data_IF_565907556282
#
_entry.id   IF_565907556282
#
_cell.length_a   1.000
_cell.length_b   1.000
_cell.length_c   1.000
_cell.angle_alpha   90.00
_cell.angle_beta   90.00
_cell.angle_gamma   90.00
#
_symmetry.space_group_name_H-M   'P 1'
#
loop_
_entity.id
_entity.type
_entity.pdbx_description
1 polymer ?
#
# COMPACT_ATOMS: atom_id res chain seq x y z
N UNK A 1 5.76 71.60 10.46
CA UNK A 1 5.15 71.01 9.37
C UNK A 1 5.17 70.12 8.19
N UNK A 2 6.62 70.34 7.74
CA UNK A 2 6.81 69.75 6.60
C UNK A 2 7.44 67.84 7.38
N UNK A 3 8.07 68.27 8.14
CA UNK A 3 8.01 66.81 9.26
C UNK A 3 7.03 65.79 9.63
N UNK A 4 5.83 66.11 10.02
CA UNK A 4 4.67 66.06 10.35
C UNK A 4 4.32 65.07 8.95
N UNK A 5 4.33 65.43 7.88
CA UNK A 5 3.40 64.63 6.51
C UNK A 5 4.28 63.37 5.81
N UNK A 6 5.83 64.25 6.33
CA UNK A 6 6.38 63.38 5.96
C UNK A 6 6.33 61.54 6.88
N UNK A 7 5.81 62.44 8.08
CA UNK A 7 5.47 60.61 8.75
C UNK A 7 4.20 60.31 8.71
N UNK A 8 3.39 60.87 8.57
CA UNK A 8 2.04 60.61 7.98
C UNK A 8 1.96 59.91 6.62
N UNK A 9 2.74 60.20 5.80
CA UNK A 9 2.71 59.76 4.23
C UNK A 9 3.54 58.27 4.46
N UNK A 10 4.71 58.08 5.19
CA UNK A 10 5.79 56.77 5.51
C UNK A 10 4.53 55.85 6.14
N UNK A 11 3.77 56.16 7.65
CA UNK A 11 2.63 55.64 8.19
C UNK A 11 1.18 55.19 7.35
N UNK A 12 1.03 55.97 6.17
CA UNK A 12 -0.04 55.74 5.20
C UNK A 12 0.52 54.66 4.39
N UNK A 13 1.70 54.27 3.79
CA UNK A 13 2.35 53.31 3.40
C UNK A 13 2.32 51.79 4.04
N UNK A 14 2.07 52.25 4.96
CA UNK A 14 2.69 50.90 5.87
C UNK A 14 1.07 50.17 5.68
N UNK A 15 0.45 51.48 5.71
CA UNK A 15 -1.47 50.40 6.10
C UNK A 15 -1.61 50.09 4.57
N UNK A 16 -1.11 50.01 3.17
CA UNK A 16 -1.25 49.30 2.26
C UNK A 16 -0.60 47.99 1.97
N UNK A 17 0.35 47.96 2.52
CA UNK A 17 1.33 46.66 2.61
C UNK A 17 0.77 45.50 3.58
N UNK A 18 -0.46 46.14 3.57
CA UNK A 18 -1.23 45.04 5.16
C UNK A 18 -2.11 44.03 4.62
N UNK A 19 -2.53 43.58 3.54
CA UNK A 19 -3.79 42.45 2.91
C UNK A 19 -3.37 41.71 1.94
N UNK A 20 -2.43 40.56 2.06
CA UNK A 20 -2.96 39.96 0.94
C UNK A 20 -3.66 38.51 1.66
N UNK A 21 -4.34 38.86 1.05
CA UNK A 21 -5.71 37.88 1.41
C UNK A 21 -5.48 36.28 0.76
N UNK A 22 -4.81 35.62 1.62
CA UNK A 22 -4.21 34.16 1.24
C UNK A 22 -6.00 33.50 1.06
N UNK A 23 -6.60 33.33 0.27
CA UNK A 23 -7.58 32.15 -0.20
C UNK A 23 -6.95 30.78 0.03
N UNK A 24 -7.47 30.40 1.39
CA UNK A 24 -7.60 29.21 2.27
C UNK A 24 -8.22 28.20 1.62
N UNK A 25 -7.70 27.91 0.38
CA UNK A 25 -8.32 26.70 -0.44
C UNK A 25 -7.46 25.44 -0.32
N UNK A 26 -6.23 26.05 -0.41
CA UNK A 26 -4.76 25.38 -0.85
C UNK A 26 -4.32 23.84 0.09
N UNK A 27 -4.39 24.31 1.42
CA UNK A 27 -3.79 23.58 2.18
C UNK A 27 -4.92 22.33 2.73
N UNK A 28 -5.93 22.05 2.87
CA UNK A 28 -6.65 21.01 3.04
C UNK A 28 -6.79 20.04 1.60
N UNK A 29 -6.62 20.97 0.43
CA UNK A 29 -7.01 19.83 -0.81
C UNK A 29 -5.03 18.93 -0.85
N UNK A 30 -4.18 19.96 -0.85
CA UNK A 30 -2.76 19.08 -0.49
C UNK A 30 -2.62 17.95 0.58
N UNK A 31 -2.84 18.10 1.92
CA UNK A 31 -3.21 17.59 2.78
C UNK A 31 -3.67 16.61 2.86
N UNK A 32 -5.27 16.34 2.40
CA UNK A 32 -6.27 15.42 1.39
C UNK A 32 -5.59 14.34 0.80
N UNK A 33 -4.84 15.18 -0.45
CA UNK A 33 -3.90 14.34 -1.13
C UNK A 33 -2.86 13.26 -1.04
N UNK A 34 -1.80 14.03 0.57
CA UNK A 34 -1.14 13.27 0.31
C UNK A 34 -1.29 12.03 1.56
N UNK A 35 -2.38 11.95 2.16
CA UNK A 35 -3.13 11.00 2.43
C UNK A 35 -2.77 9.62 2.15
N UNK A 36 -3.17 9.54 1.13
CA UNK A 36 -3.17 8.90 -0.10
C UNK A 36 -1.83 8.21 -1.15
N UNK A 37 -1.12 9.16 -0.60
CA UNK A 37 0.87 8.48 -0.72
C UNK A 37 1.18 7.30 0.08
N UNK A 38 2.11 7.22 -0.67
CA UNK A 38 2.86 6.13 0.44
C UNK A 38 2.94 4.47 -0.91
N UNK A 39 3.70 3.75 -0.69
CA UNK A 39 3.91 2.20 -0.98
C UNK A 39 4.05 1.44 -0.13
N UNK A 40 4.00 1.58 1.29
CA UNK A 40 3.57 1.20 2.64
C UNK A 40 2.33 0.44 2.82
N UNK A 41 2.31 -1.09 3.38
CA UNK A 41 0.78 -1.48 3.83
C UNK A 41 0.99 -1.79 5.51
N UNK A 42 0.93 -3.03 5.81
CA UNK A 42 1.32 -3.37 7.20
C UNK A 42 2.84 -3.20 7.23
N UNK A 43 3.49 -2.05 8.12
CA UNK A 43 4.82 -2.05 8.78
C UNK A 43 4.90 -2.93 10.11
N UNK A 44 5.94 -4.25 10.36
CA UNK A 44 6.42 -4.96 11.67
C UNK A 44 7.72 -4.37 11.79
N UNK A 45 7.66 -4.37 13.15
CA UNK A 45 8.90 -3.86 13.84
C UNK A 45 9.11 -4.81 15.07
N UNK A 46 10.20 -5.07 15.54
CA UNK A 46 10.54 -6.01 17.02
C UNK A 46 10.64 -4.70 17.74
N UNK A 47 10.30 -4.57 19.00
CA UNK A 47 10.19 -3.30 19.95
C UNK A 47 11.87 -3.72 20.45
N UNK A 48 12.53 -2.46 20.50
CA UNK A 48 13.62 -2.45 20.83
C UNK A 48 14.17 -3.47 22.29
N UNK A 49 15.26 -4.40 22.00
CA UNK A 49 15.69 -5.18 23.28
C UNK A 49 14.25 -6.38 23.50
N UNK A 50 13.35 -6.22 22.30
CA UNK A 50 12.30 -7.49 22.93
C UNK A 50 11.82 -7.98 21.61
N UNK A 51 12.45 -9.12 21.21
CA UNK A 51 13.75 -10.49 22.29
C UNK A 51 14.98 -9.65 22.04
N UNK A 52 15.13 -10.09 23.24
CA UNK A 52 16.99 -10.06 23.78
C UNK A 52 17.39 -10.27 23.04
N UNK A 53 18.94 -10.01 22.06
CA UNK A 53 19.61 -10.73 21.17
C UNK A 53 20.42 -11.56 22.07
N UNK A 54 20.60 -12.01 23.34
CA UNK A 54 20.82 -13.50 24.37
C UNK A 54 20.41 -13.23 25.27
N UNK A 55 19.38 -14.12 25.57
CA UNK A 55 18.78 -15.22 26.57
C UNK A 55 19.23 -15.90 27.46
N UNK A 56 19.01 -16.52 28.50
CA UNK A 56 19.56 -18.02 28.91
C UNK A 56 18.43 -18.88 28.55
N UNK A 57 18.91 -20.29 28.84
CA UNK A 57 18.12 -21.44 28.78
C UNK A 57 17.07 -21.30 29.84
N UNK A 58 17.29 -20.31 31.11
CA UNK A 58 16.51 -20.74 32.00
C UNK A 58 15.29 -19.51 32.41
N UNK A 59 15.75 -18.54 30.77
CA UNK A 59 14.83 -17.24 30.98
C UNK A 59 13.85 -17.71 29.69
N UNK A 60 12.69 -16.54 30.27
CA UNK A 60 11.68 -16.14 29.49
C UNK A 60 12.28 -15.81 27.86
N UNK A 61 11.56 -16.57 26.82
CA UNK A 61 11.67 -15.72 25.26
C UNK A 61 10.66 -14.80 25.19
N UNK A 62 10.22 -13.29 25.46
CA UNK A 62 9.26 -12.84 24.74
C UNK A 62 10.06 -11.88 23.67
N UNK A 63 8.55 -12.31 22.70
CA UNK A 63 8.70 -10.97 21.47
C UNK A 63 7.86 -10.09 21.48
N UNK A 64 8.04 -8.74 21.39
CA UNK A 64 7.05 -7.97 21.28
C UNK A 64 7.13 -7.75 20.12
N UNK A 65 6.15 -7.27 19.48
CA UNK A 65 5.72 -6.30 18.25
C UNK A 65 4.74 -5.23 18.25
N UNK A 66 5.61 -4.34 17.54
CA UNK A 66 4.66 -2.80 16.87
C UNK A 66 4.12 -3.20 15.54
N UNK A 67 3.00 -3.21 15.19
CA UNK A 67 2.65 -2.83 13.79
C UNK A 67 2.03 -1.64 14.04
N UNK A 68 2.35 -1.07 12.58
CA UNK A 68 1.71 0.46 11.87
C UNK A 68 1.08 -0.44 10.63
N UNK A 69 -0.31 0.24 10.27
CA UNK A 69 -0.81 0.63 9.00
C UNK A 69 -0.68 1.71 8.36
N UNK A 70 0.15 1.74 7.67
CA UNK A 70 0.69 2.76 7.04
C UNK A 70 0.49 2.70 5.52
N UNK A 71 -0.89 1.76 5.28
CA UNK A 71 -1.51 2.35 3.99
C UNK A 71 -3.08 2.27 3.98
N UNK A 72 -3.43 2.65 3.10
CA UNK A 72 -5.38 3.01 2.77
C UNK A 72 -6.22 2.15 3.08
N UNK A 73 -5.94 0.99 3.73
CA UNK A 73 -6.87 -0.56 3.36
C UNK A 73 -6.86 -0.24 4.94
N UNK A 74 -8.21 -0.81 5.25
CA UNK A 74 -8.24 -1.62 7.05
C UNK A 74 -7.94 -2.58 7.22
N UNK A 75 -7.20 -3.14 8.36
CA UNK A 75 -6.90 -4.51 8.55
C UNK A 75 -7.80 -4.75 9.67
N UNK A 76 -7.68 -6.18 10.06
CA UNK A 76 -8.98 -6.97 11.00
C UNK A 76 -7.94 -8.22 11.39
N UNK A 77 -8.98 -9.03 12.38
CA UNK A 77 -9.03 -10.07 12.86
C UNK A 77 -9.39 -11.37 11.59
N UNK A 78 -9.80 -10.97 10.65
CA UNK A 78 -10.55 -11.65 9.31
C UNK A 78 -9.55 -11.57 8.30
N UNK A 79 -8.49 -10.74 8.23
CA UNK A 79 -8.36 -10.66 7.03
C UNK A 79 -6.36 -10.09 7.22
N UNK A 80 -5.86 -10.25 8.54
CA UNK A 80 -4.58 -10.48 8.87
C UNK A 80 -4.32 -10.94 10.11
N UNK A 81 -3.07 -11.92 9.57
CA UNK A 81 -2.42 -12.67 10.52
C UNK A 81 -1.31 -12.86 10.49
N UNK A 82 0.13 -13.21 11.70
CA UNK A 82 0.94 -13.18 11.91
C UNK A 82 1.49 -14.58 12.30
N UNK A 83 2.66 -14.80 11.93
CA UNK A 83 3.47 -16.41 11.78
C UNK A 83 4.91 -16.41 12.52
N UNK A 84 5.00 -16.90 13.63
CA UNK A 84 6.37 -16.60 13.85
C UNK A 84 7.18 -18.28 13.85
N UNK A 85 8.48 -17.84 13.45
CA UNK A 85 8.89 -19.36 12.72
C UNK A 85 10.63 -19.05 13.33
N UNK A 86 11.02 -19.47 12.30
CA UNK A 86 12.56 -19.68 12.06
C UNK A 86 13.52 -20.28 13.25
N UNK A 87 12.97 -20.70 13.99
CA UNK A 87 12.97 -21.24 14.96
C UNK A 87 13.10 -22.98 15.27
N UNK A 88 14.15 -23.75 15.81
CA UNK A 88 14.08 -25.15 16.49
C UNK A 88 12.89 -25.40 17.68
N UNK A 89 11.41 -26.15 17.31
CA UNK A 89 10.73 -26.31 18.04
C UNK A 89 10.82 -27.17 19.19
N UNK A 90 11.97 -27.95 18.90
CA UNK A 90 12.34 -29.05 19.91
C UNK A 90 13.76 -28.09 21.52
N UNK A 91 13.83 -26.90 21.08
CA UNK A 91 14.72 -26.22 21.84
C UNK A 91 13.50 -25.28 22.49
N UNK A 92 12.78 -24.16 21.70
CA UNK A 92 11.37 -23.53 22.09
C UNK A 92 10.54 -23.74 21.99
N UNK A 93 10.02 -24.16 22.71
CA UNK A 93 8.47 -24.93 23.08
C UNK A 93 7.44 -24.04 23.52
N UNK A 94 6.33 -24.52 23.68
CA UNK A 94 4.80 -24.15 24.24
C UNK A 94 4.57 -22.60 23.64
N UNK A 95 5.10 -22.30 22.87
CA UNK A 95 4.69 -21.25 21.43
C UNK A 95 3.43 -21.32 20.81
N UNK A 96 2.56 -20.34 21.23
CA UNK A 96 1.75 -20.07 20.39
C UNK A 96 1.85 -19.46 18.85
N UNK A 97 2.69 -19.72 18.00
CA UNK A 97 3.29 -18.91 16.94
C UNK A 97 2.07 -18.46 15.56
N UNK A 98 0.94 -18.02 16.35
CA UNK A 98 0.00 -17.75 14.81
C UNK A 98 -0.79 -16.96 15.52
N UNK A 99 -0.90 -15.37 15.49
CA UNK A 99 -2.38 -14.16 15.79
C UNK A 99 -2.46 -13.27 14.86
N UNK A 100 -4.03 -13.07 15.33
CA UNK A 100 -4.31 -11.86 14.71
C UNK A 100 -3.38 -10.79 14.44
N UNK A 101 -3.34 -9.43 13.72
CA UNK A 101 -2.56 -8.44 13.64
C UNK A 101 -3.29 -7.42 14.46
N UNK A 102 -4.30 -7.62 14.82
CA UNK A 102 -5.69 -6.48 15.69
C UNK A 102 -6.48 -6.81 15.49
N UNK A 103 -7.87 -6.79 16.38
CA UNK A 103 -9.10 -6.93 16.49
C UNK A 103 -9.69 -5.85 14.67
N UNK A 104 -8.99 -4.77 15.00
CA UNK A 104 -9.14 -3.87 13.41
C UNK A 104 -7.78 -2.91 13.80
N UNK A 105 -7.66 -2.23 12.90
CA UNK A 105 -6.21 -1.72 12.23
C UNK A 105 -6.72 -0.84 11.22
N UNK A 106 -7.14 0.93 11.62
CA UNK A 106 -7.15 1.55 10.91
C UNK A 106 -6.53 2.03 9.63
N UNK A 107 -6.60 2.20 8.68
CA UNK A 107 -5.75 2.74 7.07
C UNK A 107 -5.77 3.96 7.47
N UNK A 108 -4.81 4.27 6.59
CA UNK A 108 -4.81 6.22 6.49
C UNK A 108 -6.37 6.80 6.34
N UNK A 109 -6.73 7.72 6.92
CA UNK A 109 -7.75 8.48 6.50
C UNK A 109 -7.68 10.08 6.92
N UNK A 110 -8.61 10.93 5.92
CA UNK A 110 -8.68 12.31 6.64
C UNK A 110 -8.57 12.65 7.96
N UNK A 111 -9.08 11.51 8.49
CA UNK A 111 -9.52 11.37 9.95
C UNK A 111 -8.32 11.18 11.08
N UNK A 112 -7.81 10.28 10.05
CA UNK A 112 -6.41 9.63 11.19
C UNK A 112 -5.35 9.43 9.67
N UNK A 113 -4.53 10.22 9.71
CA UNK A 113 -3.51 10.46 8.67
C UNK A 113 -2.49 9.10 8.80
N UNK A 114 -2.34 9.05 9.76
CA UNK A 114 -0.73 7.70 10.61
C UNK A 114 -1.13 6.45 10.42
N UNK A 115 -2.76 6.31 9.84
CA UNK A 115 -3.19 4.90 10.63
C UNK A 115 -3.27 4.41 11.71
N UNK A 116 -3.36 3.19 12.03
CA UNK A 116 -3.77 2.55 13.19
C UNK A 116 -2.56 2.03 13.77
N UNK A 117 -2.51 1.51 14.67
CA UNK A 117 -1.51 1.03 15.53
C UNK A 117 -1.92 -0.19 16.05
N UNK A 118 -1.07 -1.10 16.48
CA UNK A 118 -1.53 -2.40 17.82
C UNK A 118 0.07 -2.95 17.91
N UNK A 119 -0.13 -3.60 19.26
CA UNK A 119 1.46 -4.75 19.49
C UNK A 119 0.66 -6.07 19.96
N UNK A 120 1.72 -6.72 19.29
CA UNK A 120 1.07 -8.50 19.25
C UNK A 120 2.66 -9.22 20.45
N UNK A 121 2.37 -9.73 21.09
CA UNK A 121 3.19 -10.41 21.75
C UNK A 121 3.08 -12.39 22.01
N UNK A 122 4.34 -12.21 21.22
CA UNK A 122 4.55 -13.79 21.57
C UNK A 122 5.53 -14.63 23.06
N UNK A 123 5.39 -15.03 23.48
CA UNK A 123 6.52 -15.70 25.27
C UNK A 123 5.90 -17.05 25.18
N UNK A 124 6.95 -17.64 25.77
CA UNK A 124 7.15 -18.94 26.09
C UNK A 124 8.46 -18.75 27.21
N UNK A 125 8.39 -19.91 28.00
CA UNK A 125 9.07 -20.01 29.22
C UNK A 125 9.86 -21.32 29.04
N UNK A 126 9.66 -22.48 27.91
CA UNK A 126 10.22 -23.61 27.96
C UNK A 126 11.07 -23.31 26.92
N UNK A 127 12.50 -23.01 27.16
CA UNK A 127 13.20 -22.94 26.40
C UNK A 127 14.15 -24.43 26.71
N UNK A 128 14.53 -25.61 26.30
CA UNK A 128 15.21 -27.05 26.38
C UNK A 128 16.82 -26.77 25.40
N UNK A 129 17.61 -26.34 25.92
CA UNK A 129 19.07 -26.36 25.08
C UNK A 129 20.13 -27.51 25.59
N UNK A 130 19.91 -28.64 24.58
CA UNK A 130 20.81 -29.90 24.88
C UNK A 130 21.77 -29.80 26.02
N UNK A 131 22.49 -30.74 26.48
CA UNK A 131 23.17 -29.98 27.79
C UNK A 131 24.87 -30.36 26.91
N UNK A 132 25.18 -30.74 25.53
CA UNK A 132 26.27 -30.84 24.89
C UNK A 132 26.53 -29.28 24.13
N UNK A 133 25.42 -28.68 24.49
CA UNK A 133 25.63 -26.83 23.58
C UNK A 133 26.08 -25.98 24.64
N UNK A 134 27.09 -25.03 24.27
CA UNK A 134 26.99 -23.90 25.32
C UNK A 134 26.43 -23.01 24.86
N UNK A 135 25.82 -22.82 23.40
CA UNK A 135 24.74 -21.92 23.08
C UNK A 135 24.82 -22.05 21.38
N UNK A 136 23.12 -21.75 21.63
CA UNK A 136 23.00 -21.88 20.05
C UNK A 136 21.94 -20.36 19.73
N UNK A 137 22.46 -20.00 18.04
CA UNK A 137 21.98 -18.95 17.86
C UNK A 137 21.08 -19.66 16.36
N UNK A 138 19.39 -18.82 16.75
CA UNK A 138 18.22 -18.94 16.07
C UNK A 138 17.99 -17.23 15.08
N UNK A 139 17.33 -17.74 13.91
CA UNK A 139 17.31 -16.17 13.86
C UNK A 139 15.38 -16.61 13.83
N UNK A 140 14.22 -15.18 14.66
CA UNK A 140 13.57 -15.70 14.58
C UNK A 140 12.30 -14.89 13.58
N UNK A 141 11.93 -15.49 12.95
CA UNK A 141 11.57 -14.90 11.46
C UNK A 141 9.64 -14.35 11.83
N UNK A 142 9.86 -13.33 11.87
CA UNK A 142 8.10 -12.93 11.52
C UNK A 142 7.53 -12.85 10.17
N UNK A 143 6.51 -13.43 9.80
CA UNK A 143 5.95 -13.08 8.56
C UNK A 143 4.04 -12.82 8.74
N UNK A 144 3.79 -11.77 8.33
CA UNK A 144 2.57 -11.09 8.27
C UNK A 144 1.81 -11.49 7.20
N UNK A 145 0.65 -11.90 7.14
CA UNK A 145 -0.31 -12.51 5.54
C UNK A 145 -1.79 -11.67 5.88
N UNK A 146 -1.66 -10.77 5.04
CA UNK A 146 -2.46 -10.34 4.86
C UNK A 146 -3.22 -9.31 3.53
N UNK A 147 -5.10 -9.75 3.55
CA UNK A 147 -5.67 -9.14 2.69
C UNK A 147 -5.39 -7.89 2.22
N UNK A 148 -5.76 -7.00 0.88
CA UNK A 148 -5.69 -6.12 0.45
C UNK A 148 -5.93 -5.58 -0.24
N UNK A 149 -6.32 -3.87 -0.32
CA UNK A 149 -6.80 -3.63 -1.23
C UNK A 149 -6.16 -2.11 -1.97
N UNK A 150 -5.62 -1.73 -3.42
CA UNK A 150 -4.95 -0.89 -3.91
C UNK A 150 -6.68 0.31 -4.54
N UNK A 151 -6.66 1.36 -4.36
CA UNK A 151 -7.59 1.90 -5.29
C UNK A 151 -6.54 3.62 -5.98
N UNK A 152 -6.76 3.68 -7.10
CA UNK A 152 -6.08 4.63 -8.19
C UNK A 152 -7.47 5.60 -8.19
N UNK A 153 -7.47 6.60 -9.40
CA UNK A 153 -8.67 7.34 -9.77
C UNK A 153 -7.75 8.28 -10.45
N UNK A 154 -6.52 8.22 -11.40
CA UNK A 154 -5.82 9.30 -11.95
C UNK A 154 -7.46 9.45 -13.23
N UNK A 155 -6.67 10.98 -13.16
CA UNK A 155 -7.40 11.98 -14.37
C UNK A 155 -6.81 11.57 -15.47
N UNK A 156 -8.21 10.90 -16.41
CA UNK A 156 -7.44 10.92 -17.99
C UNK A 156 -8.19 12.04 -18.46
N UNK A 157 -7.76 12.50 -20.26
CA UNK A 157 -8.51 12.74 -21.55
C UNK A 157 -9.11 11.56 -22.28
N UNK A 158 -9.93 11.70 -22.68
CA UNK A 158 -10.74 11.77 -23.62
C UNK A 158 -10.94 12.37 -24.60
N UNK A 159 -10.25 12.18 -26.22
CA UNK A 159 -10.91 13.30 -27.30
C UNK A 159 -11.08 12.29 -28.31
N UNK A 160 -12.78 12.18 -28.27
CA UNK A 160 -13.22 11.47 -30.02
C UNK A 160 -12.74 11.81 -30.94
N UNK A 161 -12.48 13.01 -31.36
CA UNK A 161 -11.94 14.13 -32.76
C UNK A 161 -10.81 14.26 -32.79
N UNK A 162 -9.66 13.42 -31.70
CA UNK A 162 -8.20 13.18 -31.58
C UNK A 162 -7.43 13.32 -32.84
N UNK A 163 -7.79 12.91 -34.28
CA UNK A 163 -7.25 12.56 -35.05
C UNK A 163 -8.22 13.47 -36.27
N UNK A 164 -8.62 14.23 -35.83
CA UNK A 164 -9.50 15.21 -36.94
C UNK A 164 -8.76 16.35 -37.04
N UNK A 165 -8.26 16.86 -38.05
CA UNK A 165 -7.55 18.51 -38.86
C UNK A 165 -7.98 19.30 -38.48
N UNK A 166 -8.06 20.19 -37.35
CA UNK A 166 -9.11 21.62 -38.04
C UNK A 166 -8.67 22.62 -36.82
N UNK A 167 -9.50 24.08 -36.74
CA UNK A 167 -9.08 24.35 -35.24
C UNK A 167 -10.19 24.40 -34.71
N UNK A 168 -10.31 22.84 -34.19
CA UNK A 168 -11.48 22.63 -32.85
C UNK A 168 -10.61 23.14 -31.70
N UNK A 169 -11.49 24.04 -30.57
CA UNK A 169 -10.81 23.91 -29.24
C UNK A 169 -10.89 22.38 -28.76
N UNK A 170 -9.95 22.05 -28.38
CA UNK A 170 -9.90 20.67 -27.15
C UNK A 170 -10.15 21.19 -25.90
N UNK A 171 -10.93 20.41 -25.15
CA UNK A 171 -11.07 20.41 -23.83
C UNK A 171 -10.10 20.23 -22.64
N UNK A 172 -9.17 19.24 -23.22
CA UNK A 172 -8.18 18.21 -23.00
C UNK A 172 -7.34 18.22 -23.76
N UNK A 173 -5.83 17.79 -23.30
CA UNK A 173 -5.02 16.67 -24.27
C UNK A 173 -4.92 15.64 -23.68
N UNK A 174 -4.82 14.51 -24.58
CA UNK A 174 -4.62 13.01 -24.67
C UNK A 174 -3.15 13.16 -23.95
N UNK A 175 -3.01 12.34 -23.00
CA UNK A 175 -1.36 12.13 -22.67
C UNK A 175 -1.25 10.76 -21.52
N UNK A 176 -0.35 10.36 -21.38
CA UNK A 176 -0.34 9.42 -20.51
C UNK A 176 -0.01 9.77 -19.13
N UNK A 177 -1.09 9.43 -18.06
CA UNK A 177 -1.01 9.68 -16.52
C UNK A 177 -0.42 8.82 -15.71
N UNK A 178 0.79 9.69 -15.28
CA UNK A 178 1.46 8.67 -14.01
C UNK A 178 1.16 9.01 -12.58
N UNK A 179 1.06 7.91 -12.06
CA UNK A 179 0.26 7.88 -10.73
C UNK A 179 1.83 7.75 -9.50
N UNK A 180 2.61 9.05 -9.84
CA UNK A 180 3.66 8.84 -9.29
C UNK A 180 3.85 9.43 -7.48
N UNK A 181 4.08 8.58 -6.66
CA UNK A 181 3.95 9.17 -5.55
C UNK A 181 2.93 7.98 -4.71
N UNK A 182 2.66 6.92 -5.27
CA UNK A 182 2.19 5.38 -4.76
C UNK A 182 0.42 5.49 -4.19
N UNK A 183 0.15 4.85 -3.58
CA UNK A 183 -1.34 4.89 -3.77
C UNK A 183 -1.83 4.67 -1.86
N UNK A 184 -1.02 4.82 -1.23
CA UNK A 184 -1.11 3.95 0.22
C UNK A 184 -1.36 2.40 0.19
N UNK A 185 -0.47 1.95 -0.83
CA UNK A 185 -0.27 0.37 -0.90
C UNK A 185 1.07 -0.18 -0.84
N UNK A 186 0.97 -1.66 -1.00
CA UNK A 186 2.15 -2.40 -1.74
C UNK A 186 2.87 -2.55 -3.30
N UNK A 187 1.13 -2.45 -3.44
CA UNK A 187 0.90 -2.32 -5.11
C UNK A 187 0.21 -1.23 -5.83
N UNK A 188 1.43 -0.53 -6.48
CA UNK A 188 0.49 0.49 -6.79
C UNK A 188 0.83 0.55 -8.68
N UNK A 189 -0.67 1.11 -8.95
CA UNK A 189 -0.90 1.62 -10.62
C UNK A 189 0.41 2.58 -10.31
N UNK A 190 1.53 2.26 -11.75
CA UNK A 190 2.04 2.90 -11.74
C UNK A 190 2.09 4.21 -13.25
N UNK A 191 1.23 3.85 -14.00
CA UNK A 191 1.01 4.66 -15.22
C UNK A 191 -0.44 4.10 -15.93
N UNK A 192 -0.80 5.30 -16.54
CA UNK A 192 -1.94 4.52 -17.56
C UNK A 192 -2.02 5.51 -18.36
N UNK A 193 -1.88 4.91 -19.89
CA UNK A 193 -1.24 5.16 -21.53
C UNK A 193 -3.06 5.13 -22.00
N UNK A 194 -3.08 6.33 -22.64
CA UNK A 194 -4.69 6.44 -23.20
C UNK A 194 -4.53 6.25 -24.23
N UNK A 195 -5.25 5.57 -25.46
CA UNK A 195 -5.23 5.24 -27.00
C UNK A 195 -6.64 5.57 -27.21
N UNK A 196 -7.13 6.78 -28.44
CA UNK A 196 -8.46 6.46 -28.70
C UNK A 196 -8.58 5.15 -29.94
N UNK A 197 -9.66 5.11 -30.06
CA UNK A 197 -9.93 3.77 -31.26
C UNK A 197 -10.98 3.82 -31.32
N UNK A 198 -10.61 4.81 -32.92
CA UNK A 198 -11.80 5.67 -33.80
C UNK A 198 -12.27 6.92 -32.72
N UNK A 199 -13.22 7.01 -32.95
CA UNK A 199 -14.41 8.18 -32.42
C UNK A 199 -15.52 7.50 -31.33
N UNK A 200 -15.64 6.53 -31.00
CA UNK A 200 -16.71 5.90 -30.12
C UNK A 200 -16.17 5.35 -29.08
N UNK A 201 -14.37 4.49 -28.99
CA UNK A 201 -13.78 4.14 -28.19
C UNK A 201 -12.34 4.47 -27.91
N UNK A 202 -12.11 3.84 -26.76
CA UNK A 202 -10.84 4.76 -25.71
C UNK A 202 -10.19 2.97 -25.09
N UNK A 203 -9.25 2.88 -25.49
CA UNK A 203 -8.31 2.00 -24.70
C UNK A 203 -7.51 2.76 -23.59
N UNK A 204 -6.66 1.63 -22.71
CA UNK A 204 -6.10 1.94 -21.65
C UNK A 204 -5.13 0.92 -21.65
N UNK A 205 -3.96 1.10 -21.20
CA UNK A 205 -2.79 0.48 -20.71
C UNK A 205 -2.57 0.77 -18.81
N UNK A 206 -2.83 -0.17 -18.25
CA UNK A 206 -2.75 0.35 -17.39
C UNK A 206 -2.02 -0.40 -16.47
N UNK A 207 -0.57 0.10 -16.30
CA UNK A 207 0.34 -0.05 -16.01
C UNK A 207 1.02 -0.74 -13.96
N UNK A 208 0.56 -1.68 -13.92
CA UNK A 208 0.64 -1.53 -12.38
C UNK A 208 1.88 -2.37 -11.71
N UNK A 209 2.38 -2.26 -10.27
CA UNK A 209 3.84 -2.86 -9.76
C UNK A 209 3.84 -2.97 -8.42
N UNK A 210 4.55 -3.75 -8.02
CA UNK A 210 4.85 -4.34 -6.85
C UNK A 210 6.14 -3.59 -6.33
N UNK A 211 5.57 -2.53 -5.18
CA UNK A 211 6.78 -1.33 -4.77
C UNK A 211 6.57 -1.92 -3.46
N UNK A 212 5.97 -2.53 -2.52
CA UNK A 212 6.32 -2.37 -1.60
C UNK A 212 7.53 -3.41 -0.78
N UNK A 213 8.14 -4.33 -1.28
CA UNK A 213 9.34 -5.18 -0.91
C UNK A 213 8.82 -7.01 -0.51
N UNK A 214 7.65 -6.54 -0.13
CA UNK A 214 6.82 -8.26 -0.13
C UNK A 214 6.19 -9.04 -1.15
N UNK A 215 5.73 -10.08 -0.77
CA UNK A 215 5.15 -11.04 -1.95
C UNK A 215 3.84 -11.25 -2.27
N UNK A 216 3.53 -10.68 -3.13
CA UNK A 216 2.02 -10.83 -3.61
C UNK A 216 1.45 -12.19 -3.56
N UNK A 217 0.56 -12.49 -3.17
CA UNK A 217 -0.42 -13.68 -3.34
C UNK A 217 -1.73 -13.57 -3.88
N UNK A 218 -2.48 -14.22 -4.89
CA UNK A 218 -3.73 -14.25 -5.70
C UNK A 218 -4.79 -14.34 -4.66
N UNK A 219 -6.15 -13.51 -4.50
CA UNK A 219 -6.91 -13.20 -3.67
C UNK A 219 -7.64 -14.85 -3.23
N UNK A 220 -7.24 -15.81 -4.63
CA UNK A 220 -7.82 -17.09 -3.93
C UNK A 220 -7.71 -17.91 -2.83
N UNK A 221 -6.58 -17.61 -2.50
CA UNK A 221 -5.21 -17.93 -1.67
C UNK A 221 -5.72 -17.94 -0.18
N UNK A 222 -5.76 -18.38 0.91
CA UNK A 222 -6.24 -18.26 1.96
C UNK A 222 -5.11 -17.51 2.94
N UNK A 223 -5.48 -16.59 3.00
CA UNK A 223 -4.38 -16.03 3.95
C UNK A 223 -4.42 -16.57 5.50
N UNK A 224 -5.62 -17.43 6.02
CA UNK A 224 -4.99 -18.40 7.32
C UNK A 224 -4.59 -19.67 7.10
N UNK A 225 -5.15 -20.06 6.00
CA UNK A 225 -4.76 -21.81 6.29
C UNK A 225 -3.34 -21.55 5.28
N UNK A 226 -3.02 -21.04 4.25
CA UNK A 226 -2.13 -21.19 3.11
C UNK A 226 -0.88 -20.73 3.58
N UNK A 227 -1.68 -19.32 3.37
CA UNK A 227 0.25 -18.20 4.06
C UNK A 227 0.42 -18.46 5.27
N UNK A 228 1.66 -18.96 5.54
CA UNK A 228 2.73 -18.58 4.74
C UNK A 228 3.16 -20.29 3.66
N UNK A 229 2.73 -21.02 4.53
CA UNK A 229 3.84 -22.27 4.44
C UNK A 229 2.72 -23.37 2.71
N UNK A 230 1.80 -23.44 2.91
CA UNK A 230 0.69 -24.03 1.68
C UNK A 230 0.43 -23.30 0.49
N UNK A 231 0.79 -22.06 0.18
CA UNK A 231 0.80 -21.01 -0.70
C UNK A 231 0.69 -22.05 -2.18
N UNK A 232 -0.42 -22.14 -3.21
CA UNK A 232 -0.38 -22.90 -4.30
C UNK A 232 0.57 -22.12 -4.98
N UNK A 233 1.81 -22.60 -6.04
CA UNK A 233 2.53 -22.01 -6.95
C UNK A 233 2.08 -20.91 -7.97
N UNK A 234 0.72 -21.47 -8.72
CA UNK A 234 -0.41 -20.93 -8.91
C UNK A 234 -0.94 -19.33 -8.60
N UNK A 235 -1.28 -19.58 -7.63
CA UNK A 235 -1.64 -18.40 -6.72
C UNK A 235 -0.71 -16.91 -6.23
N UNK A 236 1.06 -17.42 -6.56
CA UNK A 236 1.53 -16.55 -6.77
C UNK A 236 1.68 -15.45 -7.51
N UNK A 237 1.87 -13.95 -7.20
CA UNK A 237 1.94 -12.80 -8.36
C UNK A 237 0.89 -12.21 -8.84
N UNK A 238 -0.87 -13.07 -8.37
CA UNK A 238 -1.90 -12.73 -8.85
C UNK A 238 -2.42 -11.29 -8.37
N UNK A 239 -3.15 -10.49 -9.20
CA UNK A 239 -3.57 -9.36 -8.77
C UNK A 239 -5.22 -9.27 -9.48
N UNK A 240 -6.13 -9.49 -8.90
CA UNK A 240 -7.29 -9.23 -9.14
C UNK A 240 -7.54 -7.49 -9.53
N UNK A 241 -8.23 -6.93 -10.28
CA UNK A 241 -8.07 -5.90 -10.30
C UNK A 241 -9.98 -5.69 -10.85
N UNK A 242 -10.12 -4.36 -10.90
CA UNK A 242 -11.51 -4.17 -11.92
C UNK A 242 -11.00 -2.22 -12.09
N UNK A 243 -11.72 -2.10 -13.22
CA UNK A 243 -11.72 -0.68 -13.83
C UNK A 243 -12.76 -0.36 -14.86
N UNK A 244 -13.29 0.76 -14.14
CA UNK A 244 -14.49 1.88 -14.21
C UNK A 244 -14.35 3.26 -14.43
N UNK A 245 -14.61 3.91 -15.40
CA UNK A 245 -14.84 4.79 -15.78
C UNK A 245 -16.14 5.68 -15.40
N UNK A 246 -15.84 7.22 -15.48
CA UNK A 246 -16.93 7.76 -15.76
C UNK A 246 -17.66 8.26 -17.38
N UNK A 247 -18.76 7.85 -17.64
CA UNK A 247 -19.23 8.45 -19.13
C UNK A 247 -18.45 7.44 -20.08
N UNK A 248 -18.43 6.21 -19.73
CA UNK A 248 -17.89 5.05 -20.72
C UNK A 248 -18.51 3.75 -20.05
N UNK A 249 -18.98 2.76 -21.52
CA UNK A 249 -19.23 1.53 -21.19
C UNK A 249 -17.89 0.42 -20.73
N UNK A 250 -18.00 -0.26 -20.19
CA UNK A 250 -16.65 -0.87 -20.41
C UNK A 250 -17.08 -2.62 -21.12
N UNK A 251 -16.36 -2.37 -21.89
CA UNK A 251 -16.47 -3.60 -23.34
C UNK A 251 -15.56 -5.07 -22.79
N UNK A 252 -14.23 -4.39 -22.24
CA UNK A 252 -13.75 -5.69 -22.21
C UNK A 252 -12.29 -5.21 -21.39
N UNK A 253 -11.61 -6.20 -20.71
CA UNK A 253 -10.39 -6.02 -19.63
C UNK A 253 -9.40 -7.22 -20.17
N UNK A 254 -8.28 -6.87 -20.11
CA UNK A 254 -7.55 -8.45 -20.13
C UNK A 254 -6.20 -8.49 -19.73
N UNK A 255 -5.42 -8.74 -18.72
CA UNK A 255 -5.54 -10.45 -19.03
C UNK A 255 -6.71 -10.50 -18.20
N UNK A 256 -7.14 -12.15 -18.53
CA UNK A 256 -8.47 -12.66 -17.43
C UNK A 256 -7.56 -14.09 -17.35
N UNK A 257 -7.68 -14.67 -15.88
CA UNK A 257 -7.33 -16.00 -15.44
C UNK A 257 -8.55 -16.46 -15.11
N UNK A 258 -8.91 -17.42 -15.19
CA UNK A 258 -9.57 -18.96 -15.05
C UNK A 258 -11.10 -17.65 -15.19
N UNK A 259 -11.36 -16.89 -16.25
CA UNK A 259 -12.24 -16.30 -16.65
C UNK A 259 -12.70 -14.74 -15.61
N UNK A 260 -11.76 -14.92 -14.64
CA UNK A 260 -11.84 -13.73 -13.94
C UNK A 260 -10.83 -12.51 -14.59
N UNK A 261 -11.22 -11.28 -14.21
CA UNK A 261 -9.91 -10.13 -13.94
C UNK A 261 -9.03 -10.20 -13.18
N UNK A 262 -8.24 -10.56 -13.45
CA UNK A 262 -6.53 -10.91 -13.22
C UNK A 262 -5.62 -10.78 -13.79
N UNK A 263 -4.47 -10.58 -13.81
CA UNK A 263 -3.31 -9.88 -14.10
C UNK A 263 -2.52 -10.70 -13.01
N UNK A 264 -1.30 -11.49 -13.89
CA UNK A 264 0.13 -12.21 -13.47
C UNK A 264 1.34 -10.88 -13.48
N UNK A 265 1.84 -10.83 -12.23
CA UNK A 265 3.11 -9.80 -12.15
C UNK A 265 4.54 -10.69 -12.72
N UNK A 266 5.03 -10.47 -13.83
CA UNK A 266 6.52 -10.76 -14.43
C UNK A 266 7.51 -9.24 -14.14
N UNK A 267 8.68 -10.18 -13.16
CA UNK A 267 9.55 -9.12 -12.50
C UNK A 267 8.79 -7.95 -11.62
N UNK A 268 7.84 -8.25 -10.58
CA UNK A 268 7.15 -7.38 -10.08
C UNK A 268 6.26 -6.08 -11.03
N UNK A 269 6.25 -6.58 -12.14
CA UNK A 269 4.86 -5.76 -12.73
C UNK A 269 4.13 -6.59 -13.77
N UNK A 270 2.70 -5.33 -13.48
CA UNK A 270 2.04 -6.46 -14.51
C UNK A 270 1.52 -5.06 -15.77
N UNK A 271 0.26 -5.88 -16.59
CA UNK A 271 -0.26 -4.55 -17.26
C UNK A 271 -1.68 -5.01 -17.61
N UNK A 272 -2.86 -4.31 -17.32
CA UNK A 272 -4.00 -4.19 -17.79
C UNK A 272 -4.60 -3.53 -18.83
N UNK A 273 -5.47 -4.00 -19.77
CA UNK A 273 -5.61 -3.49 -21.06
C UNK A 273 -7.36 -3.34 -20.97
N UNK A 274 -7.42 -2.14 -20.83
CA UNK A 274 -9.07 -2.01 -21.03
C UNK A 274 -9.48 -1.20 -22.09
N UNK A 275 -11.20 -1.36 -23.13
CA UNK A 275 -11.72 -0.88 -24.06
C UNK A 275 -13.04 -0.43 -23.27
N UNK A 276 -13.49 0.70 -23.75
CA UNK A 276 -14.33 1.48 -23.05
C UNK A 276 -15.20 1.85 -24.73
N UNK A 277 -16.42 1.63 -24.47
CA UNK A 277 -17.17 2.50 -25.74
C UNK A 277 -17.57 4.11 -24.86
N UNK A 278 -17.23 5.21 -25.32
CA UNK A 278 -17.71 6.31 -25.23
C UNK A 278 -18.71 6.84 -26.10
N UNK A 279 -18.86 8.28 -25.87
CA UNK A 279 -20.42 9.09 -26.40
C UNK A 279 -19.77 10.53 -26.21
N UNK A 280 -20.14 11.47 -27.72
CA UNK A 280 -20.19 12.74 -27.65
C UNK A 280 -18.99 12.92 -28.60
N UNK A 281 -18.66 14.93 -29.11
CA UNK A 281 -17.73 15.03 -30.28
C UNK A 281 -16.89 15.85 -29.31
N UNK A 282 -17.27 15.70 -28.27
CA UNK A 282 -16.25 17.17 -27.19
C UNK A 282 -14.92 16.42 -26.78
N UNK A 283 -13.66 16.72 -26.48
CA UNK A 283 -12.75 16.13 -25.34
C UNK A 283 -12.97 16.41 -24.47
N UNK A 284 -12.97 15.43 -23.13
CA UNK A 284 -13.69 15.99 -21.97
C UNK A 284 -12.17 15.00 -20.87
N UNK A 285 -12.19 15.50 -19.55
CA UNK A 285 -11.26 14.86 -18.52
C UNK A 285 -12.33 13.96 -17.41
N UNK A 286 -11.90 12.39 -17.13
CA UNK A 286 -12.86 12.02 -16.37
C UNK A 286 -12.19 10.94 -15.26
N UNK A 287 -12.36 10.69 -14.53
CA UNK A 287 -11.63 9.61 -13.19
C UNK A 287 -12.20 8.55 -14.11
N UNK A 288 -10.75 7.82 -14.09
CA UNK A 288 -10.51 6.43 -14.14
C UNK A 288 -10.19 5.22 -12.73
N UNK A 289 -11.64 4.39 -12.63
CA UNK A 289 -11.62 4.05 -11.24
C UNK A 289 -10.61 2.66 -11.39
N UNK A 290 -9.79 2.67 -10.82
CA UNK A 290 -9.16 1.20 -10.88
C UNK A 290 -8.53 0.66 -9.61
N UNK A 291 -9.35 -0.28 -9.27
CA UNK A 291 -9.15 -1.39 -8.07
C UNK A 291 -8.58 -2.50 -8.15
N UNK A 292 -7.03 -2.96 -7.71
CA UNK A 292 -6.82 -3.75 -6.73
C UNK A 292 -6.72 -4.65 -5.89
N UNK A 293 -7.23 -6.34 -5.93
CA UNK A 293 -7.59 -6.78 -4.73
C UNK A 293 -5.97 -7.86 -4.73
N UNK A 294 -5.87 -8.07 -3.60
CA UNK A 294 -4.53 -9.39 -3.72
C UNK A 294 -4.32 -10.07 -1.94
N UNK A 295 -3.46 -10.43 -2.03
CA UNK A 295 -3.12 -10.93 -0.51
C UNK A 295 -1.43 -10.51 -0.46
N UNK A 296 -0.85 -9.86 0.57
CA UNK A 296 0.05 -9.14 0.38
C UNK A 296 1.19 -10.31 2.04
N UNK A 297 2.36 -11.20 1.44
CA UNK A 297 3.10 -11.29 2.55
C UNK A 297 4.30 -10.69 2.74
N UNK A 298 4.24 -10.35 3.59
CA UNK A 298 5.43 -9.67 4.29
C UNK A 298 6.41 -10.42 5.44
N UNK A 299 8.18 -10.40 5.67
CA UNK A 299 8.64 -10.69 6.73
C UNK A 299 10.02 -10.09 7.27
N UNK A 300 9.83 -9.66 8.70
CA UNK A 300 10.69 -9.29 9.42
C UNK A 300 11.98 -10.42 10.21
N UNK A 301 12.75 -10.27 10.45
CA UNK A 301 13.62 -11.23 11.04
C UNK A 301 14.52 -10.67 12.04
N UNK A 302 14.77 -11.50 13.28
CA UNK A 302 15.97 -10.72 14.39
C UNK A 302 16.73 -12.44 14.93
N UNK A 303 17.68 -11.69 15.05
CA UNK A 303 18.82 -13.47 15.36
C UNK A 303 18.70 -13.14 17.04
N UNK A 304 18.59 -14.65 17.48
CA UNK A 304 18.65 -14.16 19.22
C UNK A 304 20.01 -15.57 19.60
N UNK A 305 21.04 -15.26 20.30
CA UNK A 305 22.02 -16.52 20.92
C UNK A 305 21.15 -16.78 22.41
N UNK A 306 20.83 -17.75 21.91
CA UNK A 306 19.85 -18.98 23.68
C UNK A 306 21.65 -18.99 23.73
N UNK A 307 22.06 -19.21 25.82
CA UNK A 307 22.98 -19.70 26.22
C UNK A 307 22.95 -20.85 27.22
N UNK A 308 23.31 -21.71 27.40
CA UNK A 308 23.56 -22.21 29.09
C UNK A 308 23.48 -21.47 30.18
N UNK A 309 22.49 -21.95 30.71
CA UNK A 309 22.98 -21.07 32.12
C UNK A 309 24.09 -21.86 32.90
N UNK A 310 25.11 -21.31 33.28
CA UNK A 310 26.23 -21.86 34.17
C UNK A 310 25.64 -22.18 35.42
N UNK A 311 26.14 -24.20 35.15
CA UNK A 311 25.93 -24.51 36.65
C UNK A 311 26.66 -24.63 37.91
#
# INVERSE_FOLDING_TARGET
MKKIHLILFVLALLVICGCRRQTGTDAEQEFSKDIYKGTKGLEMRFIKDMPMSKIYDTSDLTVLLELENKGTYDLSGTNCRLYLSGFDDKIIRGLDKTKICSSFLEGKSPLNPEGGYSTQQFSTDIIDLPDYLDSLNQRLLLTACYEYQTKASPVVCIDPNLYEIGPIERGCTVKDVSTAGGQGAPVAVSGVNVEMVGKDKVAFDIKISNVGGGTVIGPGASVFTDCPYQVDPKDYNIVRYGVDMSGGTKIRCTPEIEGSEKTRFVNNKGTIYCTFDISGDSAYTTPLRITLYYNYMDSISKDIEIIKTPG
#
